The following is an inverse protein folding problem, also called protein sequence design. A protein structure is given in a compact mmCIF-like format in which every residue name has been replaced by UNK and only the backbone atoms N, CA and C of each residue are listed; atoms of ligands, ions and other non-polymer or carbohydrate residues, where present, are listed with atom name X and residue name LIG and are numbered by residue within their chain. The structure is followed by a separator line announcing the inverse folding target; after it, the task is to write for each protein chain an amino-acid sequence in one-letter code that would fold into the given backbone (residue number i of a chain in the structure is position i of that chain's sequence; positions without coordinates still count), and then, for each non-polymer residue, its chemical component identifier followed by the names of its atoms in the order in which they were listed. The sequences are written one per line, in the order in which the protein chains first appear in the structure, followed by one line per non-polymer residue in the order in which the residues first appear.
data_IF_708445624525
#
_entry.id   IF_708445624525
#
_cell.length_a   1.000
_cell.length_b   1.000
_cell.length_c   1.000
_cell.angle_alpha   90.00
_cell.angle_beta   90.00
_cell.angle_gamma   90.00
#
_symmetry.space_group_name_H-M   'P 1'
#
loop_
_entity.id
_entity.type
_entity.pdbx_description
1 polymer ?
#
# COMPACT_ATOMS: atom_id res chain seq x y z
N UNK A 1 3.99 6.22 15.60
CA UNK A 1 4.84 7.16 14.83
C UNK A 1 3.40 7.91 14.94
N UNK A 2 3.35 9.22 15.84
CA UNK A 2 2.34 10.55 15.32
C UNK A 2 2.11 10.59 13.97
N UNK A 3 1.08 10.45 13.38
CA UNK A 3 0.48 11.05 11.55
C UNK A 3 1.48 12.59 11.72
N UNK A 4 1.85 13.22 11.73
CA UNK A 4 2.44 14.43 11.32
C UNK A 4 3.74 14.17 11.27
N UNK A 5 4.41 13.54 11.26
CA UNK A 5 5.80 12.60 11.80
C UNK A 5 6.08 11.80 11.08
N UNK A 6 4.94 10.98 10.27
CA UNK A 6 4.94 9.94 9.13
C UNK A 6 4.86 10.55 8.22
N UNK A 7 4.19 11.75 7.89
CA UNK A 7 4.07 12.44 6.58
C UNK A 7 5.11 13.04 6.57
N UNK A 8 5.79 13.70 6.86
CA UNK A 8 7.03 14.59 7.38
C UNK A 8 8.33 13.61 6.70
N UNK A 9 8.71 12.78 6.91
CA UNK A 9 8.94 11.45 6.38
C UNK A 9 9.05 10.95 5.57
N UNK A 10 7.46 10.71 5.36
CA UNK A 10 7.61 10.27 3.77
C UNK A 10 7.71 11.57 3.15
N UNK A 11 7.31 12.70 2.91
CA UNK A 11 7.75 13.36 1.75
C UNK A 11 9.18 13.70 1.79
N UNK A 12 9.47 13.70 2.73
CA UNK A 12 11.39 13.98 2.98
C UNK A 12 12.04 13.03 2.18
N UNK A 13 11.50 11.89 2.30
CA UNK A 13 12.21 10.64 1.21
C UNK A 13 11.67 10.58 -0.17
N UNK A 14 10.51 11.07 -0.28
CA UNK A 14 9.66 11.30 -1.99
C UNK A 14 10.85 12.36 -2.31
N UNK A 15 11.26 13.21 -1.75
CA UNK A 15 12.20 14.50 -2.14
C UNK A 15 13.65 14.77 -2.64
N UNK A 16 14.31 13.09 -2.20
CA UNK A 16 15.74 12.69 -2.45
C UNK A 16 15.99 12.85 -3.87
N UNK A 17 14.99 12.41 -4.45
CA UNK A 17 14.82 12.13 -6.28
C UNK A 17 13.99 13.17 -6.70
N UNK A 18 14.42 14.45 -6.98
CA UNK A 18 13.57 15.46 -7.63
C UNK A 18 12.98 14.35 -9.10
N UNK A 19 11.87 15.13 -9.03
CA UNK A 19 10.82 14.60 -10.48
C UNK A 19 10.43 15.76 -10.76
N UNK A 20 9.79 15.74 -12.79
CA UNK A 20 9.27 16.35 -13.34
C UNK A 20 7.59 15.93 -13.67
N UNK A 21 6.68 16.66 -13.88
CA UNK A 21 5.52 16.42 -14.44
C UNK A 21 5.92 16.37 -16.08
N UNK A 22 5.41 15.00 -16.80
CA UNK A 22 5.39 14.59 -18.11
C UNK A 22 4.08 13.87 -18.29
N UNK A 23 3.57 14.39 -19.63
CA UNK A 23 2.64 14.35 -20.05
C UNK A 23 2.78 13.38 -20.76
N UNK A 24 2.33 11.98 -20.33
CA UNK A 24 2.55 11.06 -21.50
C UNK A 24 0.54 10.84 -22.27
N UNK A 25 0.70 10.66 -23.55
CA UNK A 25 0.01 10.75 -24.53
C UNK A 25 0.28 9.86 -25.39
N UNK A 26 -0.74 8.86 -25.71
CA UNK A 26 -0.58 7.35 -26.38
C UNK A 26 -1.87 7.80 -27.24
N UNK A 27 -1.76 7.03 -28.64
CA UNK A 27 -3.17 7.06 -29.82
C UNK A 27 -3.95 6.66 -29.08
N UNK A 28 -4.39 5.81 -28.28
CA UNK A 28 -5.11 4.62 -27.87
C UNK A 28 -6.02 5.05 -26.41
N UNK A 29 -5.14 5.89 -25.35
CA UNK A 29 -5.76 6.11 -24.37
C UNK A 29 -5.75 7.54 -24.11
N UNK A 30 -6.37 8.15 -22.79
CA UNK A 30 -6.58 9.13 -22.30
C UNK A 30 -5.30 9.63 -22.30
N UNK A 31 -4.77 11.08 -22.01
CA UNK A 31 -3.83 11.64 -21.28
C UNK A 31 -3.38 11.31 -19.91
N UNK A 32 -2.30 11.44 -19.46
CA UNK A 32 -2.01 11.27 -18.37
C UNK A 32 -1.24 11.43 -18.17
N UNK A 33 -0.99 12.27 -16.79
CA UNK A 33 0.30 13.43 -15.95
C UNK A 33 1.41 11.91 -15.22
N UNK A 34 2.08 11.77 -15.37
CA UNK A 34 3.40 11.10 -15.34
C UNK A 34 4.25 12.07 -14.40
N UNK A 35 5.51 11.06 -13.09
CA UNK A 35 6.48 11.68 -12.52
C UNK A 35 7.43 10.88 -12.85
N UNK A 36 8.34 11.74 -13.89
CA UNK A 36 9.95 11.10 -14.23
C UNK A 36 11.01 11.87 -13.10
N UNK A 37 11.96 10.97 -13.02
CA UNK A 37 13.44 11.51 -12.31
C UNK A 37 13.70 13.00 -13.46
N UNK A 38 13.58 13.73 -12.86
CA UNK A 38 14.50 14.50 -13.65
C UNK A 38 15.50 14.60 -14.05
N UNK A 39 16.43 15.00 -15.32
CA UNK A 39 17.50 14.74 -15.57
C UNK A 39 18.95 15.32 -14.64
N UNK A 40 19.88 14.04 -14.97
CA UNK A 40 20.48 14.07 -13.70
C UNK A 40 20.35 13.25 -12.52
N UNK A 41 19.01 13.18 -12.08
CA UNK A 41 18.55 12.90 -11.08
C UNK A 41 19.38 11.20 -10.45
N UNK A 42 19.37 11.15 -9.40
CA UNK A 42 20.46 9.89 -9.03
C UNK A 42 19.14 9.09 -8.83
N UNK A 43 19.47 7.57 -9.12
CA UNK A 43 18.18 6.98 -8.62
C UNK A 43 18.49 6.26 -6.90
N UNK A 44 17.33 6.77 -6.31
CA UNK A 44 17.26 6.37 -4.81
C UNK A 44 15.28 5.45 -5.13
N UNK A 45 16.00 4.09 -4.49
CA UNK A 45 14.94 3.36 -4.30
C UNK A 45 13.78 3.56 -3.52
N UNK A 46 14.43 4.06 -1.90
CA UNK A 46 13.07 4.55 -1.02
C UNK A 46 12.40 6.39 -1.64
N UNK A 47 13.49 6.85 -2.30
CA UNK A 47 12.63 7.95 -2.82
C UNK A 47 11.48 7.93 -4.35
N UNK A 48 11.73 6.74 -4.71
CA UNK A 48 10.66 6.08 -5.88
C UNK A 48 9.81 5.54 -4.57
N UNK A 49 9.90 4.21 -4.06
CA UNK A 49 8.79 3.99 -3.26
C UNK A 49 7.75 4.89 -2.65
N UNK A 50 8.51 5.93 -1.62
CA UNK A 50 7.68 7.20 -0.98
C UNK A 50 6.73 7.82 -2.40
N UNK A 51 7.16 7.97 -3.10
CA UNK A 51 6.55 8.87 -3.94
C UNK A 51 5.48 8.05 -4.77
N UNK A 52 5.71 6.67 -5.25
CA UNK A 52 4.23 5.98 -5.41
C UNK A 52 3.38 5.26 -3.83
N UNK A 53 3.84 5.53 -2.83
CA UNK A 53 2.95 5.69 -1.82
C UNK A 53 1.72 6.91 -1.84
N UNK A 54 2.82 8.20 -2.07
CA UNK A 54 2.16 9.76 -2.04
C UNK A 54 0.81 9.10 -2.83
N UNK A 55 1.43 8.83 -4.39
CA UNK A 55 0.29 8.76 -5.18
C UNK A 55 -1.28 7.62 -4.71
N UNK A 56 -0.55 6.13 -4.19
CA UNK A 56 -1.23 5.26 -3.95
C UNK A 56 -2.16 5.88 -3.14
N UNK A 57 -2.23 6.49 -1.55
CA UNK A 57 -2.59 7.31 -0.53
C UNK A 57 -3.19 8.63 -1.09
N UNK A 58 -3.05 9.52 -1.99
CA UNK A 58 -3.74 10.56 -2.48
C UNK A 58 -4.83 10.10 -3.94
N UNK A 59 -4.73 8.58 -4.51
CA UNK A 59 -4.91 7.73 -5.28
C UNK A 59 -6.80 7.09 -4.55
N UNK A 60 -7.48 6.69 -5.96
CA UNK A 60 -8.73 6.08 -5.44
C UNK A 60 -9.02 4.99 -4.72
N UNK A 61 -7.65 3.95 -5.11
CA UNK A 61 -7.31 2.89 -4.52
C UNK A 61 -7.13 2.94 -3.08
N UNK A 62 -6.25 3.97 -2.27
CA UNK A 62 -7.03 4.00 -1.05
C UNK A 62 -7.49 3.42 -0.01
N UNK A 63 -8.94 3.98 -0.75
CA UNK A 63 -10.29 3.19 0.11
C UNK A 63 -10.38 1.90 -0.16
N UNK A 64 -9.92 0.64 -0.61
CA UNK A 64 -10.06 -0.53 -0.67
C UNK A 64 -8.55 -0.97 -0.04
N UNK A 65 -7.48 -0.30 0.58
CA UNK A 65 -6.29 -0.43 0.98
C UNK A 65 -7.35 -1.21 2.81
N UNK A 66 -6.77 -2.16 3.03
CA UNK A 66 -7.29 -2.95 4.40
C UNK A 66 -5.67 -3.71 4.81
N UNK A 67 -5.99 -3.63 6.70
CA UNK A 67 -5.54 -4.48 7.03
C UNK A 67 -5.87 -5.60 7.15
N UNK A 68 -5.01 -6.83 7.37
CA UNK A 68 -5.49 -8.27 7.68
C UNK A 68 -5.70 -8.66 8.64
N UNK A 69 -6.67 -9.17 8.75
CA UNK A 69 -7.08 -9.46 10.62
C UNK A 69 -6.92 -10.87 10.76
N UNK A 70 -5.98 -11.68 10.27
CA UNK A 70 -5.37 -12.97 10.54
C UNK A 70 -4.72 -13.02 11.67
N UNK A 71 -4.30 -13.69 12.38
CA UNK A 71 -3.91 -13.98 13.63
C UNK A 71 -2.48 -13.94 13.36
N UNK A 72 -1.32 -13.39 13.74
CA UNK A 72 -0.11 -13.05 13.62
C UNK A 72 0.39 -12.17 12.19
N UNK A 73 -0.77 -11.62 11.28
CA UNK A 73 -0.63 -11.13 10.12
C UNK A 73 -0.53 -9.51 10.47
N UNK A 74 0.78 -9.16 9.65
CA UNK A 74 1.35 -7.78 9.42
C UNK A 74 0.97 -6.91 8.37
N UNK A 75 0.18 -7.73 7.44
CA UNK A 75 0.39 -7.41 6.18
C UNK A 75 -0.67 -6.47 6.03
N UNK A 76 -1.05 -5.22 4.95
CA UNK A 76 -1.92 -4.51 4.21
C UNK A 76 -2.24 -5.49 3.04
N UNK A 77 -3.47 -5.14 2.46
CA UNK A 77 -3.74 -5.47 1.26
C UNK A 77 -4.88 -4.44 0.55
N UNK A 78 -5.10 -5.07 -0.80
CA UNK A 78 -6.25 -4.10 -1.56
C UNK A 78 -7.74 -5.39 -1.53
N UNK A 79 -8.60 -4.48 -1.64
CA UNK A 79 -9.82 -5.41 -1.22
C UNK A 79 -10.09 -5.58 -2.60
N UNK A 80 -10.53 -6.60 -2.93
CA UNK A 80 -10.10 -7.15 -4.65
C UNK A 80 -11.98 -7.30 -4.55
N UNK A 81 -12.48 -7.60 -3.60
CA UNK A 81 -13.96 -7.99 -3.49
C UNK A 81 -15.08 -8.04 -2.36
N UNK A 82 -16.14 -7.36 -2.32
CA UNK A 82 -16.98 -7.37 -0.92
C UNK A 82 -16.38 -7.97 0.66
N UNK A 83 -16.14 -9.78 -0.07
CA UNK A 83 -16.03 -10.56 0.56
C UNK A 83 -15.06 -10.82 1.79
N UNK A 84 -13.86 -10.26 1.02
CA UNK A 84 -12.26 -10.24 1.40
C UNK A 84 -12.05 -9.94 2.24
N UNK A 85 -11.74 -10.85 3.56
CA UNK A 85 -11.02 -10.51 4.97
C UNK A 85 -9.52 -10.55 5.06
N UNK A 86 -9.08 -11.15 4.03
CA UNK A 86 -7.93 -11.55 4.21
C UNK A 86 -6.93 -11.23 3.79
N UNK A 87 -5.49 -11.19 3.35
CA UNK A 87 -4.48 -10.75 2.25
C UNK A 87 -4.59 -11.86 1.72
N UNK A 88 -4.26 -13.60 2.27
CA UNK A 88 -3.98 -14.29 1.38
C UNK A 88 -5.43 -15.67 1.50
N UNK A 89 -5.42 -16.77 0.85
CA UNK A 89 -6.27 -17.54 1.70
C UNK A 89 -5.71 -18.21 2.61
N UNK A 90 -4.53 -18.56 2.90
CA UNK A 90 -3.86 -19.07 4.16
C UNK A 90 -3.61 -18.45 5.16
N UNK A 91 -4.14 -17.02 5.50
CA UNK A 91 -4.84 -16.19 6.53
C UNK A 91 -5.79 -16.38 7.10
N UNK A 92 -6.79 -16.43 6.00
CA UNK A 92 -8.65 -16.89 6.34
C UNK A 92 -8.52 -18.66 7.12
N UNK A 93 -7.67 -19.22 6.67
CA UNK A 93 -7.20 -20.70 7.32
C UNK A 93 -6.64 -20.75 8.52
N UNK A 94 -5.62 -19.68 8.87
CA UNK A 94 -4.97 -19.53 10.27
C UNK A 94 -6.43 -18.82 11.13
N UNK A 95 -6.80 -18.11 10.60
CA UNK A 95 -7.81 -17.24 11.48
C UNK A 95 -9.19 -18.66 11.78
N UNK A 96 -9.53 -19.58 10.76
CA UNK A 96 -10.11 -20.91 11.40
C UNK A 96 -9.44 -21.87 12.11
N UNK A 97 -8.21 -21.83 12.08
CA UNK A 97 -7.73 -22.76 12.89
C UNK A 97 -7.45 -22.12 14.39
N UNK A 98 -7.22 -20.96 14.21
CA UNK A 98 -6.83 -20.41 16.00
C UNK A 98 -8.60 -20.21 16.59
N UNK A 99 -9.45 -19.60 15.73
CA UNK A 99 -11.08 -19.60 16.11
C UNK A 99 -11.37 -21.28 16.74
N UNK A 100 -10.84 -22.42 16.46
CA UNK A 100 -11.37 -23.79 16.39
C UNK A 100 -10.20 -24.29 18.00
N UNK A 101 -9.10 -23.70 18.04
CA UNK A 101 -8.52 -23.99 19.09
C UNK A 101 -8.84 -23.00 20.05
N UNK A 102 -9.42 -22.13 19.92
CA UNK A 102 -10.09 -21.54 21.32
C UNK A 102 -11.20 -21.73 21.92
N UNK A 103 -12.34 -22.37 20.94
CA UNK A 103 -13.05 -22.70 21.42
C UNK A 103 -12.90 -24.47 21.91
N UNK A 104 -11.87 -24.86 21.76
CA UNK A 104 -11.50 -26.09 22.44
C UNK A 104 -10.87 -25.58 23.72
N UNK A 105 -10.43 -24.64 23.61
CA UNK A 105 -9.84 -23.92 25.10
C UNK A 105 -11.14 -23.72 26.03
N UNK A 106 -12.30 -23.08 25.16
CA UNK A 106 -13.28 -22.72 26.39
C UNK A 106 -14.37 -24.21 27.21
N UNK A 107 -13.94 -24.89 26.92
CA UNK A 107 -14.79 -26.44 26.65
C UNK A 107 -14.01 -27.19 27.22
N UNK A 108 -12.90 -27.05 27.85
CA UNK A 108 -12.15 -27.86 28.90
C UNK A 108 -11.65 -27.15 29.48
#
# INVERSE_FOLDING_TARGET
LPVPEAVRRLNEAAARTPTVPVLAWSCTDAPVVRAAPAEGARTDLAAALAQAVIGFLAGPDRQRLRACHAPRCVRYFLKEHPRQEWCKPSCGNRARVARHQERHRRTG
#
